data_IF_044231029403
#
_entry.id   IF_044231029403
#
_cell.length_a   1.000
_cell.length_b   1.000
_cell.length_c   1.000
_cell.angle_alpha   90.00
_cell.angle_beta   90.00
_cell.angle_gamma   90.00
#
_symmetry.space_group_name_H-M   'P 1'
#
loop_
_entity.id
_entity.type
_entity.pdbx_description
1 polymer ?
#
# COMPACT_ATOMS: atom_id res chain seq x y z
N UNK A 1 10.69 -11.32 13.01
CA UNK A 1 10.77 -10.53 12.40
C UNK A 1 11.11 -10.55 10.59
N UNK A 2 10.11 -10.28 10.23
CA UNK A 2 10.41 -10.45 8.77
C UNK A 2 10.09 -9.12 7.94
N UNK A 3 10.83 -9.10 6.69
CA UNK A 3 10.74 -7.49 5.71
C UNK A 3 10.78 -8.16 4.66
N UNK A 4 9.93 -6.91 3.54
CA UNK A 4 9.73 -7.22 2.25
C UNK A 4 10.40 -5.64 1.53
N UNK A 5 11.17 -5.44 0.71
CA UNK A 5 10.91 -4.38 -0.20
C UNK A 5 9.46 -3.95 -1.41
N UNK A 6 9.02 -3.23 -1.58
CA UNK A 6 7.69 -3.29 -2.30
C UNK A 6 8.02 -2.10 -2.55
N UNK A 7 7.13 -1.78 -3.97
CA UNK A 7 6.92 -0.59 -4.75
C UNK A 7 5.77 -0.10 -4.86
N UNK A 8 5.35 1.23 -4.59
CA UNK A 8 4.29 1.95 -4.73
C UNK A 8 4.03 2.13 -5.93
N UNK A 9 2.61 1.64 -6.43
CA UNK A 9 2.37 1.60 -8.00
C UNK A 9 1.34 2.63 -8.00
N UNK A 10 0.86 3.25 -6.99
CA UNK A 10 -0.55 4.38 -7.14
C UNK A 10 0.23 5.49 -7.19
N UNK A 11 -0.21 6.61 -8.36
CA UNK A 11 0.60 7.42 -9.15
C UNK A 11 0.74 8.69 -8.33
N UNK A 12 0.25 8.88 -7.26
CA UNK A 12 -0.27 9.71 -6.18
C UNK A 12 0.33 9.70 -5.02
N UNK A 13 0.64 8.19 -5.00
CA UNK A 13 1.21 8.03 -3.59
C UNK A 13 0.70 7.35 -2.34
N UNK A 14 1.02 6.92 -1.47
CA UNK A 14 0.38 6.38 -0.39
C UNK A 14 -0.51 7.97 0.50
N UNK A 15 -1.21 8.28 -0.03
CA UNK A 15 -2.10 9.49 0.17
C UNK A 15 -3.57 8.93 0.81
N UNK A 16 -4.42 9.63 1.14
CA UNK A 16 -5.50 9.13 2.17
C UNK A 16 -6.30 8.49 1.89
N UNK A 17 -6.74 7.42 0.97
CA UNK A 17 -7.35 6.18 0.33
C UNK A 17 -6.40 5.36 0.48
N UNK A 18 -5.37 5.28 0.06
CA UNK A 18 -4.09 3.90 -0.25
C UNK A 18 -3.93 4.14 1.32
N UNK A 19 -3.94 5.01 2.11
CA UNK A 19 -2.68 4.99 3.25
C UNK A 19 -3.92 4.95 4.24
N UNK A 20 -4.96 4.71 4.27
CA UNK A 20 -6.65 4.11 4.87
C UNK A 20 -6.48 2.35 4.85
N UNK A 21 -6.34 2.16 3.52
CA UNK A 21 -6.60 0.95 3.30
C UNK A 21 -5.29 0.23 4.16
N UNK A 22 -4.18 0.46 3.56
CA UNK A 22 -2.99 -0.29 4.17
C UNK A 22 -3.09 -0.04 6.00
N UNK A 23 -3.26 0.97 6.71
CA UNK A 23 -3.81 1.17 7.85
C UNK A 23 -4.75 0.07 8.57
N UNK A 24 -5.94 -0.08 7.61
CA UNK A 24 -7.25 -0.59 7.95
C UNK A 24 -6.25 -2.44 7.79
N UNK A 25 -5.58 -3.06 6.97
CA UNK A 25 -5.32 -4.10 6.75
C UNK A 25 -4.26 -4.13 7.61
N UNK A 26 -3.39 -3.31 7.93
CA UNK A 26 -2.00 -3.59 9.54
C UNK A 26 -2.93 -3.98 10.46
N UNK A 27 -3.93 -3.07 10.84
CA UNK A 27 -4.46 -3.31 12.48
C UNK A 27 -5.08 -4.31 12.85
N UNK A 28 -5.26 -5.31 11.67
CA UNK A 28 -5.51 -6.89 12.02
C UNK A 28 -4.53 -7.28 12.59
N UNK A 29 -3.34 -7.13 12.45
CA UNK A 29 -2.41 -8.05 12.87
C UNK A 29 -2.10 -7.89 14.10
N UNK A 30 -1.78 -8.28 15.38
CA UNK A 30 -1.16 -8.13 16.24
C UNK A 30 0.29 -7.95 16.22
N UNK A 31 1.46 -8.13 15.64
CA UNK A 31 2.67 -7.68 14.79
C UNK A 31 2.92 -6.10 15.07
N UNK A 32 4.17 -6.32 15.53
CA UNK A 32 4.80 -4.44 14.80
C UNK A 32 4.50 -4.34 13.38
N UNK A 33 3.84 -3.59 12.49
CA UNK A 33 4.11 -3.06 11.17
C UNK A 33 4.72 -2.01 11.08
N UNK A 34 5.75 -1.80 10.53
CA UNK A 34 6.32 -0.29 10.00
C UNK A 34 6.81 -0.69 8.84
N UNK A 35 6.43 0.64 8.29
CA UNK A 35 6.92 1.09 6.99
C UNK A 35 8.15 2.04 7.16
N UNK A 36 9.70 0.98 6.70
CA UNK A 36 10.83 2.00 6.34
C UNK A 36 10.64 2.52 5.06
N UNK A 37 10.93 4.09 5.13
CA UNK A 37 11.35 4.69 4.05
C UNK A 37 12.20 5.71 4.03
N UNK A 38 13.00 5.80 3.57
CA UNK A 38 14.26 7.01 3.66
C UNK A 38 15.06 6.36 4.81
N UNK A 39 15.00 7.53 5.59
CA UNK A 39 15.38 6.83 7.11
C UNK A 39 14.77 7.02 8.34
N UNK A 40 13.55 6.95 7.84
CA UNK A 40 12.02 7.21 8.86
C UNK A 40 11.37 5.88 8.64
N UNK A 41 11.08 5.12 10.36
CA UNK A 41 9.86 3.97 10.48
C UNK A 41 8.87 5.02 11.29
N UNK A 42 7.98 4.69 10.24
CA UNK A 42 6.51 4.57 9.84
C UNK A 42 5.50 3.94 10.80
N UNK A 43 4.69 4.14 11.64
CA UNK A 43 3.68 3.10 12.28
C UNK A 43 2.78 2.90 11.10
N UNK A 44 2.89 1.19 10.46
CA UNK A 44 1.87 1.00 9.45
C UNK A 44 0.43 0.86 9.75
N UNK A 45 0.44 1.23 11.29
CA UNK A 45 -0.98 0.84 11.62
C UNK A 45 -1.91 2.63 11.87
N UNK A 46 -1.46 3.55 11.58
CA UNK A 46 -1.57 5.24 11.51
C UNK A 46 -1.67 5.79 10.06
N UNK A 47 -3.20 5.47 9.56
CA UNK A 47 -3.68 6.09 8.47
C UNK A 47 -2.64 7.74 8.64
N UNK A 48 -2.61 8.51 9.38
CA UNK A 48 -1.66 10.01 9.51
C UNK A 48 -0.46 9.82 9.38
N UNK A 49 0.16 8.87 10.12
CA UNK A 49 1.71 8.51 10.05
C UNK A 49 1.89 8.31 8.73
N UNK A 50 1.34 7.68 8.14
CA UNK A 50 1.85 6.97 6.28
C UNK A 50 1.20 8.09 5.53
N UNK A 51 0.18 8.86 5.92
CA UNK A 51 0.45 10.49 4.75
C UNK A 51 1.22 11.38 5.04
N UNK A 52 1.73 11.54 6.36
CA UNK A 52 2.38 12.70 6.75
C UNK A 52 3.87 11.87 6.27
N UNK A 53 4.11 11.31 6.51
CA UNK A 53 5.58 10.22 5.37
C UNK A 53 5.63 10.55 4.06
N UNK A 54 4.45 11.38 3.33
CA UNK A 54 5.02 11.78 1.77
C UNK A 54 5.31 10.78 0.70
N UNK A 55 4.81 9.60 1.16
CA UNK A 55 5.48 8.52 0.17
C UNK A 55 4.88 8.46 -1.09
N UNK A 56 5.44 8.75 -2.07
CA UNK A 56 5.16 9.21 -3.54
C UNK A 56 5.20 7.99 -4.38
N UNK A 57 4.73 8.18 -5.29
CA UNK A 57 4.18 6.81 -6.52
C UNK A 57 5.40 6.54 -6.96
N UNK A 58 5.73 5.45 -7.73
CA UNK A 58 7.29 4.60 -8.06
C UNK A 58 7.98 4.30 -6.87
N UNK A 59 8.16 5.10 -5.82
CA UNK A 59 9.27 4.52 -4.57
C UNK A 59 9.10 3.10 -4.44
N UNK A 60 10.49 3.02 -3.42
CA UNK A 60 10.19 1.72 -2.83
C UNK A 60 10.13 1.99 -1.36
N UNK A 61 9.62 1.48 -0.77
CA UNK A 61 9.31 0.87 0.89
C UNK A 61 9.58 -0.30 1.36
N UNK A 62 9.94 -0.44 2.60
CA UNK A 62 10.27 -1.78 3.47
C UNK A 62 9.27 -2.12 4.29
N UNK A 63 8.62 -2.91 4.13
CA UNK A 63 7.53 -3.54 4.47
C UNK A 63 8.07 -4.45 5.91
N UNK A 64 8.34 -3.80 7.51
CA UNK A 64 8.65 -4.89 8.43
C UNK A 64 7.15 -5.41 9.33
N UNK A 65 7.63 -6.50 9.14
CA UNK A 65 6.66 -7.07 10.32
C UNK A 65 7.09 -7.83 11.49
N UNK A 66 6.83 -7.58 12.53
CA UNK A 66 7.89 -8.14 14.16
C UNK A 66 6.74 -8.51 15.72
N UNK A 67 6.58 -10.04 15.05
CA UNK A 67 5.97 -10.43 16.19
C UNK A 67 5.24 -11.58 15.60
N UNK A 68 4.08 -12.73 16.59
CA UNK A 68 3.51 -13.41 16.52
C UNK A 68 2.85 -13.61 14.85
N UNK A 69 2.55 -12.80 14.28
CA UNK A 69 1.37 -13.10 13.44
C UNK A 69 2.43 -12.58 12.02
N UNK A 70 3.48 -12.19 12.27
CA UNK A 70 4.22 -11.41 11.02
C UNK A 70 4.23 -12.06 9.65
N UNK A 71 4.01 -13.67 9.49
CA UNK A 71 4.04 -13.90 8.35
C UNK A 71 2.78 -14.15 7.29
N UNK A 72 1.87 -14.13 7.93
CA UNK A 72 0.45 -13.53 7.63
C UNK A 72 0.51 -12.03 7.35
N UNK A 73 1.03 -11.20 8.18
CA UNK A 73 0.93 -10.09 8.00
C UNK A 73 1.73 -9.14 6.85
N UNK A 74 3.19 -9.72 6.62
CA UNK A 74 3.40 -9.99 5.69
C UNK A 74 3.27 -9.82 4.04
N UNK A 75 3.04 -11.01 3.90
CA UNK A 75 2.28 -11.90 2.90
C UNK A 75 0.89 -10.93 2.55
N UNK A 76 0.02 -10.40 3.14
CA UNK A 76 -1.47 -9.49 3.11
C UNK A 76 -0.89 -7.92 3.01
N UNK A 77 -0.18 -7.85 3.23
CA UNK A 77 0.87 -6.06 3.12
C UNK A 77 1.11 -6.47 2.13
N UNK A 78 2.28 -7.08 1.76
CA UNK A 78 2.76 -7.29 0.56
C UNK A 78 1.96 -7.27 -0.73
N UNK A 79 0.67 -8.16 -0.77
CA UNK A 79 -0.36 -7.97 -1.78
C UNK A 79 -0.58 -7.20 -2.04
N UNK A 80 -1.06 -6.09 -1.35
CA UNK A 80 -1.72 -5.05 -1.29
C UNK A 80 -1.05 -4.14 -1.95
N UNK A 81 0.30 -3.92 -2.44
CA UNK A 81 1.07 -3.26 -3.09
C UNK A 81 1.33 -4.30 -4.52
N UNK A 82 0.71 -5.54 -4.61
CA UNK A 82 1.65 -5.51 -6.29
C UNK A 82 0.18 -5.02 -7.19
N UNK A 83 -0.36 -4.43 -6.80
CA UNK A 83 -1.85 -3.59 -7.44
C UNK A 83 -1.66 -2.60 -6.79
N UNK A 84 -2.54 -1.24 -7.86
CA UNK A 84 -2.50 -0.04 -6.92
C UNK A 84 -3.54 -0.27 -5.52
N UNK A 85 -2.94 -0.01 -5.01
CA UNK A 85 -4.00 -0.01 -3.62
C UNK A 85 -5.21 1.01 -3.24
N UNK A 86 -6.43 0.48 -3.59
CA UNK A 86 -7.82 0.59 -4.22
C UNK A 86 -8.29 2.07 -4.75
N UNK A 87 -7.19 2.28 -6.04
CA UNK A 87 -7.51 3.24 -7.01
C UNK A 87 -8.67 2.72 -7.92
N UNK A 88 -9.61 3.93 -8.36
CA UNK A 88 -10.89 3.00 -8.82
C UNK A 88 -10.00 3.17 -10.51
N UNK A 89 -10.46 1.96 -10.52
CA UNK A 89 -9.94 1.50 -12.29
C UNK A 89 -10.77 2.76 -12.82
N UNK A 90 -10.15 3.31 -13.43
CA UNK A 90 -10.76 4.19 -14.78
C UNK A 90 -10.93 3.05 -15.61
N UNK A 91 -11.62 2.31 -16.09
CA UNK A 91 -11.77 1.94 -17.13
C UNK A 91 -11.83 2.66 -18.08
N UNK A 92 -10.60 2.74 -19.03
CA UNK A 92 -10.43 3.89 -20.27
C UNK A 92 -11.25 2.99 -21.30
N UNK A 93 -12.14 3.68 -21.85
CA UNK A 93 -13.33 3.47 -22.61
C UNK A 93 -13.20 2.64 -23.68
N UNK A 94 -13.52 1.29 -24.22
CA UNK A 94 -14.13 0.96 -25.45
C UNK A 94 -14.97 1.73 -25.64
N UNK A 95 -15.20 3.07 -26.39
CA UNK A 95 -15.89 3.42 -27.87
C UNK A 95 -15.97 2.29 -28.41
N UNK A 96 -16.99 1.80 -28.53
CA UNK A 96 -17.48 1.06 -29.60
C UNK A 96 -18.53 2.21 -30.49
N UNK A 97 -17.79 3.31 -32.02
CA UNK A 97 -18.64 3.75 -32.83
C UNK A 97 -18.22 2.92 -34.10
N UNK A 98 -19.08 2.17 -34.35
CA UNK A 98 -19.05 1.72 -35.45
C UNK A 98 -19.84 -0.17 -35.38
N UNK A 99 -21.21 0.03 -36.28
CA UNK A 99 -21.33 0.24 -37.32
C UNK A 99 -22.51 0.97 -37.28
N UNK A 100 -23.08 2.07 -38.07
CA UNK A 100 -24.19 1.98 -39.13
C UNK A 100 -23.76 1.47 -40.07
N UNK A 101 -24.79 0.27 -40.62
CA UNK A 101 -24.35 -0.48 -41.80
C UNK A 101 -25.95 -1.37 -41.94
#
# INVERSE_FOLDING_TARGET
MLSKTVVVKNSTGLHARPAACLAKAAKKYSCKVTLHYEDNDINATSMMNIMRAGIKGGKMVEIRCDGDDENEAIQTLTALFRDRIQEKRVLAGAFNTTNLG
#
